data_IF_431017817500
#
_entry.id   IF_431017817500
#
_cell.length_a   1.000
_cell.length_b   1.000
_cell.length_c   1.000
_cell.angle_alpha   90.00
_cell.angle_beta   90.00
_cell.angle_gamma   90.00
#
_symmetry.space_group_name_H-M   'P 1'
#
loop_
_entity.id
_entity.type
_entity.pdbx_description
1 polymer ?
#
# COMPACT_ATOMS: atom_id res chain seq x y z
N UNK A 1 -9.25 7.96 -17.23
CA UNK A 1 -8.31 8.78 -16.56
C UNK A 1 -8.79 8.88 -15.11
N UNK A 2 -9.94 9.35 -15.11
CA UNK A 2 -10.36 10.14 -14.16
C UNK A 2 -11.82 9.47 -13.27
N UNK A 3 -12.29 8.33 -13.82
CA UNK A 3 -13.04 7.39 -13.42
C UNK A 3 -14.37 8.50 -12.45
N UNK A 4 -15.00 9.44 -13.18
CA UNK A 4 -15.76 10.39 -12.58
C UNK A 4 -17.71 9.91 -12.15
N UNK A 5 -17.68 9.09 -12.86
CA UNK A 5 -18.83 8.10 -12.28
C UNK A 5 -18.79 7.41 -11.50
N UNK A 6 -17.62 7.06 -10.68
CA UNK A 6 -17.43 6.11 -9.49
C UNK A 6 -17.12 6.94 -8.43
N UNK A 7 -16.86 8.54 -8.46
CA UNK A 7 -17.36 9.12 -7.40
C UNK A 7 -18.00 10.81 -7.38
N UNK A 8 -19.22 10.00 -6.17
CA UNK A 8 -20.00 11.26 -6.47
C UNK A 8 -19.25 11.92 -5.41
N UNK A 9 -19.68 13.47 -5.25
CA UNK A 9 -19.53 14.53 -5.01
C UNK A 9 -18.97 14.33 -3.82
N UNK A 10 -17.69 14.67 -3.35
CA UNK A 10 -16.71 14.38 -1.43
C UNK A 10 -15.82 13.94 -1.61
N UNK A 11 -14.70 14.07 -0.55
CA UNK A 11 -13.88 14.47 -0.01
C UNK A 11 -13.38 12.46 -0.77
N UNK A 12 -12.15 12.31 -1.29
CA UNK A 12 -11.91 10.62 -0.94
C UNK A 12 -9.76 10.90 -1.32
N UNK A 13 -9.67 9.70 -0.23
CA UNK A 13 -7.95 9.82 0.14
C UNK A 13 -7.61 8.44 -1.28
N UNK A 14 -6.39 8.40 -1.20
CA UNK A 14 -6.24 7.18 -2.26
C UNK A 14 -6.50 5.49 -1.46
N UNK A 15 -6.32 4.62 -1.88
CA UNK A 15 -5.94 3.49 -1.08
C UNK A 15 -4.90 3.26 -0.56
N UNK A 16 -4.48 2.74 0.52
CA UNK A 16 -2.95 2.69 0.96
C UNK A 16 -2.52 2.10 -0.18
N UNK A 17 -2.84 0.58 -0.71
CA UNK A 17 -1.99 -0.03 -1.59
C UNK A 17 -1.59 1.01 -2.49
N UNK A 18 -2.24 1.94 -3.34
CA UNK A 18 -1.43 3.25 -3.87
C UNK A 18 -0.02 3.88 -3.36
N UNK A 19 -0.41 4.18 -2.01
CA UNK A 19 0.50 4.50 -1.28
C UNK A 19 1.95 3.96 -1.01
N UNK A 20 1.70 2.86 -0.74
CA UNK A 20 2.67 2.09 -0.92
C UNK A 20 3.46 1.96 -2.25
N UNK A 21 2.87 1.73 -3.03
CA UNK A 21 3.35 1.71 -4.63
C UNK A 21 4.50 3.09 -4.85
N UNK A 22 3.60 4.43 -4.60
CA UNK A 22 4.33 5.23 -4.27
C UNK A 22 5.31 5.49 -3.77
N UNK A 23 5.48 5.21 -2.11
CA UNK A 23 6.47 4.55 -1.50
C UNK A 23 7.73 3.76 -2.24
N UNK A 24 6.99 2.89 -2.61
CA UNK A 24 7.99 2.01 -3.46
C UNK A 24 9.24 2.30 -4.45
N UNK A 25 8.65 3.00 -4.40
CA UNK A 25 9.39 3.93 -6.63
C UNK A 25 9.63 4.50 -6.37
N UNK A 26 10.40 5.01 -4.89
CA UNK A 26 11.55 6.17 -4.25
C UNK A 26 12.72 4.98 -4.05
N UNK A 27 12.32 3.93 -3.51
CA UNK A 27 13.36 3.38 -2.84
C UNK A 27 14.73 3.45 -3.76
N UNK A 28 14.80 2.57 -5.62
CA UNK A 28 15.97 2.68 -5.51
C UNK A 28 17.06 3.73 -5.80
N UNK A 29 16.14 5.01 -5.87
CA UNK A 29 16.77 6.37 -6.21
C UNK A 29 17.27 6.09 -4.54
N UNK A 30 16.64 5.57 -3.58
CA UNK A 30 17.44 6.34 -2.18
C UNK A 30 18.62 4.78 -1.77
N UNK A 31 18.78 3.79 -2.37
CA UNK A 31 19.60 2.78 -2.31
C UNK A 31 18.94 1.42 -1.62
N UNK A 32 17.71 1.39 -1.03
CA UNK A 32 16.92 0.97 -0.36
C UNK A 32 16.80 -0.08 -0.11
N UNK A 33 17.19 -1.01 -0.12
CA UNK A 33 16.32 -2.85 -0.28
C UNK A 33 15.43 -3.22 0.91
N UNK A 34 14.65 -3.27 0.37
CA UNK A 34 13.40 -3.94 1.25
C UNK A 34 13.43 -5.48 1.41
N UNK A 35 12.97 -6.11 2.45
CA UNK A 35 12.65 -7.16 2.91
C UNK A 35 11.95 -7.60 2.17
N UNK A 36 11.37 -9.10 1.40
CA UNK A 36 10.03 -9.58 1.11
C UNK A 36 9.61 -10.99 2.21
N UNK A 37 8.31 -10.78 2.72
CA UNK A 37 7.30 -11.28 3.68
C UNK A 37 7.20 -12.69 2.74
N UNK A 38 7.95 -13.64 3.47
CA UNK A 38 7.40 -14.95 3.14
C UNK A 38 6.20 -15.40 3.45
N UNK A 39 5.29 -16.40 2.73
CA UNK A 39 4.14 -16.40 2.78
C UNK A 39 3.50 -16.99 4.08
N UNK A 40 4.58 -17.55 4.90
CA UNK A 40 4.02 -18.42 6.07
C UNK A 40 4.56 -17.00 7.53
N UNK A 41 5.08 -16.11 7.31
CA UNK A 41 5.16 -14.51 7.82
C UNK A 41 3.84 -14.10 7.43
N UNK A 42 3.27 -13.79 6.54
CA UNK A 42 2.10 -12.96 5.82
C UNK A 42 1.12 -14.17 6.60
N UNK A 43 0.86 -15.40 6.14
CA UNK A 43 -0.15 -16.10 6.88
C UNK A 43 -0.07 -15.51 8.61
N UNK A 44 0.76 -15.72 9.12
CA UNK A 44 1.23 -15.62 10.62
C UNK A 44 0.18 -13.96 11.46
N UNK A 45 0.45 -13.14 10.25
CA UNK A 45 0.47 -11.55 10.41
C UNK A 45 -1.35 -11.53 9.93
N UNK A 46 -1.54 -12.57 9.12
CA UNK A 46 -3.08 -12.63 8.46
C UNK A 46 -3.06 -11.19 7.74
N UNK A 47 -1.57 -10.89 6.62
CA UNK A 47 -1.66 -10.15 5.89
C UNK A 47 -1.57 -10.59 3.86
N UNK A 48 -1.74 -9.97 3.06
CA UNK A 48 -1.46 -10.54 1.80
C UNK A 48 0.68 -10.07 1.84
N UNK A 49 1.03 -10.90 1.24
CA UNK A 49 2.71 -10.69 0.93
C UNK A 49 2.96 -9.26 0.30
N UNK A 50 2.29 -8.90 -0.65
CA UNK A 50 1.90 -7.58 -1.25
C UNK A 50 1.45 -5.97 -0.77
N UNK A 51 1.17 -6.63 0.20
CA UNK A 51 0.41 -5.79 1.43
C UNK A 51 -1.26 -5.75 1.00
N UNK A 52 -1.81 -4.08 1.44
CA UNK A 52 -1.18 -3.41 2.54
C UNK A 52 -0.43 -3.78 3.86
N UNK A 53 0.30 -3.39 4.47
CA UNK A 53 0.69 -4.26 5.01
C UNK A 53 0.74 -3.44 6.55
N UNK A 54 -0.38 -2.26 6.39
CA UNK A 54 -1.26 -1.83 7.74
C UNK A 54 -2.33 -1.34 7.70
N UNK A 55 -3.05 -1.33 8.66
CA UNK A 55 -4.75 -1.42 8.88
C UNK A 55 -5.10 0.33 8.41
N UNK A 56 -6.26 0.42 8.15
CA UNK A 56 -6.73 1.40 7.76
C UNK A 56 -6.18 3.12 8.62
N UNK A 57 -6.80 2.63 9.88
CA UNK A 57 -6.47 3.43 10.88
C UNK A 57 -4.93 3.54 11.49
N UNK A 58 -3.97 3.12 11.05
CA UNK A 58 -2.26 3.15 11.30
C UNK A 58 -1.89 4.80 10.89
N UNK A 59 -1.52 5.34 12.17
CA UNK A 59 -0.91 6.76 11.90
C UNK A 59 0.14 7.09 10.85
N UNK A 60 0.98 5.81 10.53
CA UNK A 60 2.72 5.58 9.40
C UNK A 60 2.85 4.45 9.61
#
# INVERSE_FOLDING_TARGET
>A
FTKKSQYPIGVYILPKKLDEEVAAAHLEHLGVRLSKMTSEQANYLDLNTAGPFKPEHYRY
#
